data_IF_873365772219
#
_entry.id   IF_873365772219
#
_cell.length_a   1.000
_cell.length_b   1.000
_cell.length_c   1.000
_cell.angle_alpha   90.00
_cell.angle_beta   90.00
_cell.angle_gamma   90.00
#
_symmetry.space_group_name_H-M   'P 1'
#
loop_
_entity.id
_entity.type
_entity.pdbx_description
1 polymer ?
#
# COMPACT_ATOMS: atom_id res chain seq x y z
N UNK A 1 15.66 3.49 -25.86
CA UNK A 1 14.90 5.01 -25.47
C UNK A 1 15.34 4.89 -23.85
N UNK A 2 15.74 6.11 -23.61
CA UNK A 2 15.77 6.39 -22.40
C UNK A 2 14.47 6.20 -21.44
N UNK A 3 14.53 5.48 -20.32
CA UNK A 3 13.69 4.69 -19.10
C UNK A 3 13.35 6.18 -18.76
N UNK A 4 11.97 6.30 -17.93
CA UNK A 4 11.28 7.05 -17.04
C UNK A 4 12.24 6.65 -15.59
N UNK A 5 12.28 7.78 -15.11
CA UNK A 5 13.18 8.21 -13.81
C UNK A 5 12.04 7.38 -12.50
N UNK A 6 10.93 7.39 -13.10
CA UNK A 6 9.90 6.75 -12.09
C UNK A 6 9.18 5.95 -11.97
N UNK A 7 8.87 5.15 -11.19
CA UNK A 7 7.75 3.69 -11.54
C UNK A 7 6.93 4.05 -10.36
N UNK A 8 5.58 3.89 -10.38
CA UNK A 8 4.21 3.75 -9.80
C UNK A 8 4.24 2.11 -8.61
N UNK A 9 4.45 2.25 -7.54
CA UNK A 9 4.11 1.48 -6.80
C UNK A 9 3.27 1.16 -5.67
N UNK A 10 2.25 2.56 -6.03
CA UNK A 10 1.42 1.96 -5.12
C UNK A 10 -0.34 2.03 -6.24
N UNK A 11 -0.99 0.99 -6.97
CA UNK A 11 -1.58 0.81 -7.91
C UNK A 11 -2.66 -0.17 -7.57
N UNK A 12 -3.80 0.62 -7.62
CA UNK A 12 -4.98 -0.38 -7.54
C UNK A 12 -5.66 -1.27 -9.06
N UNK A 13 -5.63 -2.38 -9.10
CA UNK A 13 -6.33 -2.11 -10.57
C UNK A 13 -8.35 -3.06 -10.17
N UNK A 14 -8.18 -4.08 -11.80
CA UNK A 14 -9.46 -4.17 -11.48
C UNK A 14 -9.87 -5.24 -10.20
N UNK A 15 -8.65 -6.26 -9.93
CA UNK A 15 -8.70 -6.98 -8.36
C UNK A 15 -9.05 -6.37 -6.80
N UNK A 16 -8.92 -4.78 -7.25
CA UNK A 16 -9.54 -4.39 -6.37
C UNK A 16 -11.01 -4.20 -6.13
N UNK A 17 -11.80 -4.86 -6.23
CA UNK A 17 -12.90 -5.31 -6.47
C UNK A 17 -13.88 -4.53 -6.40
N UNK A 18 -14.18 -3.39 -5.38
CA UNK A 18 -14.86 -2.63 -5.04
C UNK A 18 -14.57 -1.01 -5.32
N UNK A 19 -13.51 -0.80 -5.98
CA UNK A 19 -12.49 0.80 -6.10
C UNK A 19 -11.57 -0.04 -7.20
N UNK A 20 -11.22 -0.04 -7.38
CA UNK A 20 -9.98 -0.33 -8.96
C UNK A 20 -10.81 -0.55 -10.08
N UNK A 21 -10.49 0.23 -11.11
CA UNK A 21 -10.35 0.47 -12.41
C UNK A 21 -9.95 0.29 -13.18
N UNK A 22 -8.57 0.12 -13.02
CA UNK A 22 -7.32 0.03 -14.09
C UNK A 22 -7.36 -1.71 -14.32
N UNK A 23 -7.24 -1.47 -15.95
CA UNK A 23 -7.39 -3.30 -16.64
C UNK A 23 -5.81 -3.28 -16.82
N UNK A 24 -5.24 -4.77 -16.56
CA UNK A 24 -3.75 -4.92 -16.33
C UNK A 24 -3.55 -4.61 -18.18
N UNK A 25 -4.18 -5.12 -19.28
CA UNK A 25 -3.58 -4.68 -20.22
C UNK A 25 -3.63 -3.22 -20.81
N UNK A 26 -4.46 -2.18 -20.68
CA UNK A 26 -4.07 -0.91 -20.65
C UNK A 26 -3.30 -0.67 -19.41
N UNK A 27 -2.42 -1.00 -18.41
CA UNK A 27 -1.77 -0.24 -17.60
C UNK A 27 -0.42 -0.65 -18.18
N UNK A 28 0.08 -2.05 -18.54
CA UNK A 28 0.70 -2.16 -19.14
C UNK A 28 1.23 -1.64 -20.45
N UNK A 29 0.43 -0.89 -21.23
CA UNK A 29 0.23 -0.51 -22.69
C UNK A 29 0.88 0.87 -22.07
N UNK A 30 0.05 1.23 -20.90
CA UNK A 30 0.43 2.62 -20.69
C UNK A 30 1.44 2.84 -20.06
N UNK A 31 2.36 1.84 -18.84
CA UNK A 31 3.95 2.28 -18.82
C UNK A 31 4.59 2.20 -19.70
N UNK A 32 3.86 1.45 -20.91
CA UNK A 32 5.44 0.93 -22.29
C UNK A 32 5.55 2.41 -22.80
N UNK A 33 4.07 3.27 -22.71
CA UNK A 33 4.27 4.42 -23.68
C UNK A 33 5.22 4.98 -22.90
N UNK A 34 4.96 5.31 -21.29
CA UNK A 34 5.82 6.17 -20.57
C UNK A 34 7.53 5.45 -20.50
N UNK A 35 7.69 4.35 -21.25
CA UNK A 35 8.91 3.90 -20.84
C UNK A 35 9.24 3.61 -19.52
N UNK A 36 8.32 2.99 -18.74
CA UNK A 36 8.43 2.77 -17.41
C UNK A 36 9.01 1.06 -17.12
N UNK A 37 10.72 0.86 -16.19
CA UNK A 37 10.88 -0.48 -16.83
C UNK A 37 10.45 -1.40 -15.60
N UNK A 38 9.20 -0.67 -14.46
CA UNK A 38 9.05 -1.72 -13.47
C UNK A 38 6.83 -0.90 -13.38
N UNK A 39 6.15 -1.55 -12.70
CA UNK A 39 5.42 -1.30 -11.91
C UNK A 39 4.85 -2.16 -10.73
N UNK A 40 3.83 -1.29 -10.14
CA UNK A 40 3.34 -2.61 -8.90
C UNK A 40 1.85 -2.83 -9.26
N UNK A 41 1.37 -3.73 -8.20
CA UNK A 41 0.37 -3.94 -8.58
C UNK A 41 0.14 -4.16 -6.31
N UNK A 42 -0.99 -3.08 -5.84
CA UNK A 42 -1.44 -3.30 -4.38
C UNK A 42 -2.44 -3.00 -4.03
N UNK A 43 -3.46 -4.63 -4.81
CA UNK A 43 -4.43 -4.52 -4.56
C UNK A 43 -5.15 -4.35 -3.06
N UNK A 44 -6.34 -4.01 -2.62
CA UNK A 44 -6.91 -4.03 -1.25
C UNK A 44 -6.92 -5.34 -0.61
N UNK A 45 -6.28 -5.61 0.08
CA UNK A 45 -6.39 -6.98 1.33
C UNK A 45 -6.55 -8.37 0.56
N UNK A 46 -5.77 -8.57 -1.03
CA UNK A 46 -5.45 -9.30 -1.63
C UNK A 46 -4.75 -9.52 -2.99
N UNK A 47 -4.49 -10.91 -2.76
CA UNK A 47 -3.29 -11.11 -4.06
C UNK A 47 -4.10 -11.95 -5.20
N UNK A 48 -5.10 -11.39 -5.52
CA UNK A 48 -6.24 -12.10 -6.79
C UNK A 48 -5.36 -12.05 -8.12
N UNK A 49 -5.02 -10.55 -8.19
CA UNK A 49 -4.58 -10.58 -9.71
C UNK A 49 -3.36 -11.07 -9.89
N UNK A 50 -2.16 -11.25 -8.86
CA UNK A 50 -0.62 -11.72 -8.66
C UNK A 50 -0.10 -12.39 -9.71
N UNK A 51 -0.91 -13.33 -10.47
CA UNK A 51 -0.28 -14.46 -11.17
C UNK A 51 -0.29 -13.77 -12.40
N UNK A 52 -1.95 -13.38 -12.75
CA UNK A 52 -2.06 -12.40 -13.98
C UNK A 52 -1.23 -11.28 -14.35
N UNK A 53 -1.31 -10.26 -13.43
CA UNK A 53 -0.26 -9.35 -13.38
C UNK A 53 1.39 -9.73 -13.72
N UNK A 54 1.94 -10.64 -13.26
CA UNK A 54 3.35 -11.65 -13.07
C UNK A 54 3.07 -11.87 -14.60
N UNK A 55 2.71 -12.52 -15.21
CA UNK A 55 2.52 -13.12 -16.46
C UNK A 55 2.27 -11.94 -17.79
N UNK A 56 1.19 -11.08 -17.24
CA UNK A 56 1.12 -10.33 -18.36
C UNK A 56 1.88 -9.23 -18.30
N UNK A 57 2.87 -8.58 -17.13
CA UNK A 57 4.12 -8.02 -17.05
C UNK A 57 5.33 -8.53 -17.97
N UNK A 58 5.58 -9.96 -17.82
CA UNK A 58 6.93 -10.32 -18.67
C UNK A 58 6.67 -10.30 -20.56
N UNK A 59 5.21 -10.34 -20.48
CA UNK A 59 5.16 -10.49 -22.11
C UNK A 59 5.03 -9.17 -22.49
N UNK A 60 4.85 -7.86 -21.59
CA UNK A 60 5.25 -6.57 -21.61
C UNK A 60 6.57 -6.06 -21.87
N UNK A 61 7.55 -7.20 -21.20
CA UNK A 61 8.86 -6.49 -20.73
C UNK A 61 8.94 -5.35 -19.71
N UNK A 62 8.00 -5.65 -18.57
CA UNK A 62 8.34 -4.66 -17.69
C UNK A 62 8.54 -5.61 -16.44
N UNK A 63 9.01 -4.99 -15.54
CA UNK A 63 9.43 -5.91 -14.11
C UNK A 63 8.39 -5.97 -12.99
N UNK A 64 7.59 -6.71 -13.22
CA UNK A 64 6.35 -6.89 -11.86
C UNK A 64 7.01 -6.37 -10.68
N UNK A 65 6.03 -5.87 -10.02
CA UNK A 65 6.33 -5.99 -8.25
C UNK A 65 5.20 -6.27 -7.84
N UNK A 66 5.01 -7.12 -6.97
CA UNK A 66 3.98 -7.61 -6.72
C UNK A 66 3.79 -7.09 -4.97
N UNK A 67 2.22 -6.74 -4.41
CA UNK A 67 2.54 -5.92 -3.64
C UNK A 67 1.22 -6.25 -3.07
N UNK A 68 0.80 -5.47 -2.24
CA UNK A 68 -0.92 -5.76 -1.56
C UNK A 68 -0.97 -4.18 -0.27
N UNK A 69 -2.21 -3.61 -0.79
CA UNK A 69 -2.68 -2.88 0.30
C UNK A 69 -3.39 -3.65 1.82
N UNK A 70 -3.01 -3.84 2.62
CA UNK A 70 -3.28 -4.76 3.84
C UNK A 70 -3.78 -4.06 4.71
N UNK A 71 -4.98 -4.25 5.25
CA UNK A 71 -6.01 -3.34 6.00
C UNK A 71 -5.62 -3.93 7.83
N UNK A 72 -4.62 -3.32 8.53
CA UNK A 72 -4.00 -3.29 9.58
C UNK A 72 -5.04 -3.23 10.59
N UNK A 73 -5.31 -4.02 11.45
CA UNK A 73 -6.55 -3.79 12.61
C UNK A 73 -5.78 -3.04 13.61
N UNK A 74 -6.64 -2.11 14.42
CA UNK A 74 -6.16 -1.21 15.33
C UNK A 74 -5.44 -1.86 16.51
N UNK A 75 -5.90 -2.58 16.65
CA UNK A 75 -5.58 -4.20 18.06
C UNK A 75 -5.06 -5.23 17.30
N UNK A 76 -5.76 -6.62 18.01
CA UNK A 76 -5.93 -7.78 17.55
C UNK A 76 -6.64 -8.19 16.17
N UNK A 77 -6.02 -7.90 14.98
CA UNK A 77 -7.08 -9.08 14.01
C UNK A 77 -8.68 -9.72 14.23
N UNK A 78 -8.44 -10.53 15.33
CA UNK A 78 -9.42 -11.44 16.17
C UNK A 78 -10.50 -10.39 16.93
N UNK A 79 -10.43 -9.27 17.02
CA UNK A 79 -11.36 -8.43 17.87
C UNK A 79 -12.15 -7.66 17.09
N UNK A 80 -13.64 -7.83 17.10
CA UNK A 80 -14.53 -7.58 16.69
C UNK A 80 -15.44 -6.66 16.88
N UNK A 81 -14.54 -5.95 17.93
CA UNK A 81 -15.96 -5.15 18.94
C UNK A 81 -15.82 -3.59 18.22
N UNK A 82 -17.12 -3.35 17.97
CA UNK A 82 -17.49 -2.16 16.90
C UNK A 82 -16.74 -0.81 17.41
N UNK A 83 -15.83 -0.15 16.15
CA UNK A 83 -15.07 0.93 16.19
C UNK A 83 -16.11 2.52 17.09
N UNK A 84 -15.86 2.78 18.14
CA UNK A 84 -16.27 4.47 18.20
C UNK A 84 -15.90 5.40 17.15
N UNK A 85 -15.35 5.64 16.51
CA UNK A 85 -14.71 6.27 15.09
C UNK A 85 -14.90 5.75 13.90
N UNK A 86 -15.81 4.67 13.98
CA UNK A 86 -16.09 3.37 12.70
C UNK A 86 -14.89 3.04 11.83
N UNK A 87 -13.72 3.43 12.49
CA UNK A 87 -12.54 2.90 11.72
C UNK A 87 -12.42 1.80 12.46
N UNK A 88 -12.23 0.65 11.38
CA UNK A 88 -12.23 -0.79 11.91
C UNK A 88 -10.67 -1.24 11.10
N UNK A 89 -10.18 -0.94 10.51
CA UNK A 89 -8.78 -1.09 10.03
C UNK A 89 -8.14 0.19 9.49
N UNK A 90 -6.64 0.25 9.19
CA UNK A 90 -5.88 1.20 9.16
C UNK A 90 -4.85 0.53 7.39
N UNK A 91 -4.61 1.54 6.38
CA UNK A 91 -3.85 0.83 5.47
C UNK A 91 -2.70 0.62 5.37
N UNK A 92 -2.16 -0.31 4.89
CA UNK A 92 -0.38 -0.98 4.87
C UNK A 92 0.08 -1.38 3.66
N UNK A 93 0.96 -0.61 2.85
CA UNK A 93 1.48 -0.72 1.85
C UNK A 93 2.92 -2.18 2.14
N UNK A 94 2.74 -3.35 1.30
CA UNK A 94 3.58 -4.08 1.49
C UNK A 94 3.82 -4.65 0.18
N UNK A 95 5.55 -4.50 -0.16
CA UNK A 95 5.66 -5.27 -1.52
C UNK A 95 6.63 -6.56 -1.14
N UNK A 96 6.74 -6.98 -2.18
CA UNK A 96 7.65 -8.80 -1.81
C UNK A 96 9.22 -8.32 -2.55
N UNK A 97 9.93 -8.68 -1.78
CA UNK A 97 11.43 -8.33 -2.00
C UNK A 97 11.89 -9.65 -2.51
N UNK A 98 11.56 -10.66 -2.25
CA UNK A 98 12.02 -11.78 -2.78
C UNK A 98 11.21 -12.84 -2.37
N UNK A 99 11.13 -14.67 -2.43
CA UNK A 99 10.19 -15.78 -3.23
C UNK A 99 10.01 -15.85 -1.51
N UNK A 100 10.81 -15.50 -0.20
CA UNK A 100 10.23 -15.62 0.84
C UNK A 100 9.32 -14.54 1.42
N UNK A 101 9.64 -13.35 0.73
CA UNK A 101 8.14 -12.27 1.16
C UNK A 101 6.67 -12.40 0.38
N UNK A 102 7.08 -13.35 -0.66
CA UNK A 102 6.02 -14.05 -1.62
C UNK A 102 5.14 -14.62 -0.60
N UNK A 103 5.74 -15.81 -0.11
CA UNK A 103 5.52 -16.65 0.48
C UNK A 103 4.41 -15.87 1.91
N UNK A 104 5.33 -15.13 2.29
CA UNK A 104 4.17 -14.52 3.74
C UNK A 104 3.23 -13.43 3.26
N UNK A 105 3.60 -12.80 2.33
CA UNK A 105 2.41 -12.00 2.12
C UNK A 105 0.88 -13.15 1.15
N UNK A 106 1.36 -14.10 1.35
CA UNK A 106 -0.21 -15.15 1.26
C UNK A 106 -0.22 -15.98 2.18
N UNK A 107 0.65 -15.89 3.30
CA UNK A 107 0.13 -16.22 4.46
C UNK A 107 -0.90 -14.52 5.39
N UNK A 108 -0.15 -13.61 5.16
CA UNK A 108 -0.79 -12.51 5.91
C UNK A 108 -2.52 -12.61 4.71
N UNK A 109 -2.51 -12.56 3.80
CA UNK A 109 -3.53 -12.35 3.29
C UNK A 109 -4.51 -13.43 3.41
N UNK A 110 -4.43 -14.69 3.51
CA UNK A 110 -5.16 -15.89 4.37
C UNK A 110 -5.69 -15.73 5.18
N UNK A 111 -4.57 -15.31 6.35
CA UNK A 111 -4.80 -15.27 7.96
C UNK A 111 -5.62 -13.84 8.00
N UNK A 112 -5.34 -12.95 7.05
CA UNK A 112 -6.74 -11.77 7.26
C UNK A 112 -8.05 -12.32 6.51
N UNK A 113 -8.08 -13.38 5.77
CA UNK A 113 -8.93 -13.47 5.11
C UNK A 113 -10.03 -15.17 6.30
N UNK A 114 -9.22 -15.48 6.58
CA UNK A 114 -9.54 -16.77 7.35
C UNK A 114 -9.88 -16.54 9.06
N UNK A 115 -9.14 -15.25 9.38
CA UNK A 115 -9.17 -15.55 10.84
C UNK A 115 -9.58 -13.64 11.38
N UNK A 116 -9.16 -12.81 10.46
CA UNK A 116 -9.20 -11.55 11.07
C UNK A 116 -10.22 -10.83 10.55
N UNK A 117 -11.00 -11.89 9.32
CA UNK A 117 -11.93 -10.74 8.82
C UNK A 117 -13.38 -10.18 9.80
N UNK A 118 -13.64 -8.99 9.41
CA UNK A 118 -14.56 -8.37 9.79
C UNK A 118 -15.48 -7.57 8.97
N UNK A 119 -15.28 -6.56 8.77
CA UNK A 119 -15.94 -5.89 7.33
C UNK A 119 -14.93 -5.48 6.32
N UNK A 120 -13.59 -5.94 6.68
CA UNK A 120 -12.41 -5.96 5.53
C UNK A 120 -11.42 -7.49 6.18
N UNK A 121 -10.81 -8.36 4.98
CA UNK A 121 -9.75 -9.22 5.66
C UNK A 121 -8.67 -8.27 6.02
N UNK A 122 -8.34 -8.41 7.86
CA UNK A 122 -7.66 -7.69 8.31
C UNK A 122 -6.61 -8.32 8.94
N UNK A 123 -4.96 -7.76 8.75
CA UNK A 123 -4.07 -8.60 9.58
C UNK A 123 -3.86 -7.84 11.00
N UNK A 124 -2.84 -8.19 12.02
CA UNK A 124 -2.40 -7.01 12.82
C UNK A 124 -0.83 -7.17 13.35
N UNK A 125 -0.30 -6.12 13.64
CA UNK A 125 0.99 -6.04 13.83
C UNK A 125 1.86 -7.25 14.13
N UNK A 126 1.22 -7.94 15.20
CA UNK A 126 1.96 -9.13 15.90
C UNK A 126 2.00 -10.21 14.60
N UNK A 127 0.64 -10.76 13.87
CA UNK A 127 1.07 -11.44 12.66
C UNK A 127 2.30 -10.81 11.63
N UNK A 128 2.27 -9.64 11.42
CA UNK A 128 3.23 -8.36 10.75
C UNK A 128 4.47 -9.05 11.27
N UNK A 129 4.69 -8.87 12.23
CA UNK A 129 6.21 -9.56 12.86
C UNK A 129 6.92 -10.61 12.56
N UNK A 130 5.71 -11.63 12.65
CA UNK A 130 5.81 -13.02 11.91
C UNK A 130 5.94 -13.27 10.96
N UNK A 131 5.73 -12.54 9.90
CA UNK A 131 5.61 -12.46 8.51
C UNK A 131 6.86 -11.62 7.73
N UNK A 132 7.24 -10.73 8.18
CA UNK A 132 8.14 -9.61 7.80
C UNK A 132 9.10 -9.77 6.82
N UNK A 133 9.56 -10.82 7.09
CA UNK A 133 10.78 -11.37 6.26
C UNK A 133 10.78 -11.51 4.66
N UNK A 134 11.68 -10.70 4.17
CA UNK A 134 11.70 -10.45 2.52
C UNK A 134 10.49 -9.73 2.00
N UNK A 135 9.28 -8.99 3.00
CA UNK A 135 8.95 -7.66 2.71
C UNK A 135 9.04 -6.33 2.87
N UNK A 136 8.96 -5.37 1.71
CA UNK A 136 9.24 -4.26 2.44
C UNK A 136 7.63 -3.12 2.59
N UNK A 137 7.55 -2.33 3.15
CA UNK A 137 6.41 -2.02 3.43
C UNK A 137 6.49 -0.20 3.55
N UNK A 138 5.53 0.56 3.34
CA UNK A 138 5.41 2.00 3.39
C UNK A 138 4.24 2.51 4.18
N UNK A 139 3.74 3.96 4.59
CA UNK A 139 3.04 4.24 5.35
C UNK A 139 1.15 4.49 4.90
N UNK A 140 1.61 4.00 3.82
CA UNK A 140 0.24 3.95 2.87
C UNK A 140 -0.94 5.46 2.73
N UNK A 141 -1.57 5.68 2.05
CA UNK A 141 -2.13 6.37 2.55
C UNK A 141 -2.86 7.26 3.33
N UNK A 142 -3.53 8.29 3.26
CA UNK A 142 -4.35 9.39 4.19
C UNK A 142 -4.91 8.21 5.25
N UNK A 143 -5.33 6.49 5.12
CA UNK A 143 -5.54 5.80 5.87
C UNK A 143 -5.18 5.01 6.49
N UNK A 144 -3.60 4.92 6.41
CA UNK A 144 -2.64 4.73 6.82
C UNK A 144 -2.59 5.37 8.36
N UNK A 145 -1.77 4.49 9.30
CA UNK A 145 -1.75 4.78 10.87
C UNK A 145 -1.04 5.74 11.48
N UNK A 146 -0.18 6.77 10.42
CA UNK A 146 1.26 7.48 10.46
C UNK A 146 0.12 8.72 10.06
N UNK A 147 0.13 8.45 8.79
CA UNK A 147 -1.03 9.96 8.41
C UNK A 147 -2.17 10.45 8.85
N UNK A 148 -2.49 9.28 9.75
CA UNK A 148 -4.30 9.16 10.43
C UNK A 148 -3.66 10.29 11.72
N UNK A 149 -2.65 9.84 12.31
CA UNK A 149 -2.23 10.41 13.58
C UNK A 149 -1.85 12.27 13.06
N UNK A 150 -1.06 12.36 12.25
CA UNK A 150 -0.68 13.31 11.67
C UNK A 150 -1.80 14.52 11.70
N UNK A 151 -2.81 13.86 11.07
CA UNK A 151 -4.08 14.83 10.60
C UNK A 151 -4.53 15.34 11.83
N UNK A 152 -4.52 14.10 13.13
CA UNK A 152 -5.45 14.38 13.79
C UNK A 152 -4.84 15.16 14.55
N UNK A 153 -3.47 15.61 14.71
CA UNK A 153 -2.40 16.92 15.29
C UNK A 153 -1.73 15.74 16.66
N UNK A 154 -1.85 14.46 16.28
CA UNK A 154 -1.15 13.39 17.53
C UNK A 154 0.16 12.92 17.17
N UNK A 155 1.33 14.03 17.16
CA UNK A 155 2.56 13.68 16.30
C UNK A 155 3.25 12.38 17.11
N UNK A 156 2.64 12.33 18.52
CA UNK A 156 3.79 11.55 19.54
C UNK A 156 3.49 10.29 19.17
N UNK A 157 2.15 10.01 18.62
CA UNK A 157 1.48 8.99 18.41
C UNK A 157 1.84 8.46 16.79
N UNK A 158 2.15 9.02 15.86
CA UNK A 158 2.67 9.00 15.09
C UNK A 158 4.48 8.80 15.04
N UNK A 159 4.73 9.20 15.97
CA UNK A 159 6.18 8.88 15.80
C UNK A 159 6.05 7.47 16.34
N UNK A 160 5.52 7.13 17.46
CA UNK A 160 5.57 5.82 17.26
C UNK A 160 5.17 4.56 16.84
N UNK A 161 4.26 4.83 16.34
CA UNK A 161 3.74 3.99 14.99
C UNK A 161 4.66 3.96 13.70
N UNK A 162 5.67 4.97 13.65
CA UNK A 162 6.34 5.14 12.24
C UNK A 162 7.60 4.17 13.19
N UNK A 163 7.57 4.27 13.92
CA UNK A 163 8.85 3.27 14.68
C UNK A 163 8.42 2.15 15.09
N UNK A 164 7.19 1.62 15.76
CA UNK A 164 6.71 0.42 15.47
C UNK A 164 6.88 -0.83 14.22
N UNK A 165 6.52 0.10 13.05
CA UNK A 165 6.43 -0.39 11.26
C UNK A 165 8.13 -0.27 11.74
N UNK A 166 8.61 0.64 11.60
CA UNK A 166 10.03 0.09 11.34
C UNK A 166 10.99 -1.30 11.51
N UNK A 167 10.60 -0.83 13.00
CA UNK A 167 11.01 -2.74 13.96
C UNK A 167 10.70 -3.88 13.37
N UNK A 168 9.25 -3.62 12.92
CA UNK A 168 8.84 -4.93 11.94
C UNK A 168 9.67 -5.01 11.41
N UNK A 169 9.44 -4.03 9.94
CA UNK A 169 9.96 -4.50 8.70
C UNK A 169 11.61 -4.20 8.59
N UNK A 170 12.36 -3.96 9.70
CA UNK A 170 13.50 -3.60 9.60
C UNK A 170 13.72 -1.93 9.02
N UNK A 171 15.11 -1.40 9.26
CA UNK A 171 15.34 -0.07 9.16
C UNK A 171 15.23 -0.36 7.70
N UNK A 172 15.72 -1.16 6.91
CA UNK A 172 16.04 -0.99 5.38
C UNK A 172 14.62 -1.14 4.24
N UNK A 173 14.04 -1.24 4.97
CA UNK A 173 12.38 -2.18 4.61
C UNK A 173 11.47 -1.65 4.85
N UNK A 174 11.89 0.07 5.50
CA UNK A 174 10.31 0.85 5.62
C UNK A 174 10.54 2.14 5.30
N UNK A 175 8.99 2.47 4.49
CA UNK A 175 9.35 3.60 3.56
C UNK A 175 8.35 4.70 4.46
N UNK A 176 8.58 5.92 4.45
CA UNK A 176 7.11 6.93 4.43
C UNK A 176 7.06 7.37 3.10
N UNK A 177 5.78 7.27 3.09
CA UNK A 177 4.86 7.30 1.61
C UNK A 177 4.37 8.99 1.60
N UNK A 178 4.85 9.50 0.35
CA UNK A 178 4.32 10.93 -0.14
C UNK A 178 2.99 10.86 -1.36
N UNK A 179 2.05 11.50 -0.69
CA UNK A 179 1.00 11.47 -1.96
C UNK A 179 0.74 13.17 -1.86
N UNK A 180 0.79 13.28 -3.41
CA UNK A 180 0.14 15.28 -3.41
C UNK A 180 -0.68 14.66 -4.42
N UNK A 181 -2.19 14.86 -4.34
CA UNK A 181 -3.48 14.57 -5.38
C UNK A 181 -4.58 16.04 -4.98
N UNK A 182 -3.64 16.65 -4.10
CA UNK A 182 -4.48 18.16 -4.51
C UNK A 182 -5.32 18.69 -3.06
N UNK A 183 -5.57 17.00 -2.29
CA UNK A 183 -6.31 16.97 -1.09
C UNK A 183 -5.49 17.69 -0.25
N UNK A 184 -6.84 18.49 0.66
CA UNK A 184 -6.04 19.66 1.73
C UNK A 184 -5.15 18.90 2.73
N UNK A 185 -5.93 17.30 3.17
CA UNK A 185 -5.10 17.11 4.54
C UNK A 185 -3.93 16.11 3.83
N UNK A 186 -3.93 15.68 2.43
CA UNK A 186 -2.06 15.03 2.49
C UNK A 186 -1.07 16.29 2.37
N UNK A 187 -1.69 17.66 2.40
CA UNK A 187 -0.66 19.02 3.00
C UNK A 187 -0.17 18.99 3.89
N UNK A 188 -1.12 18.26 4.97
CA UNK A 188 -0.53 18.04 6.62
C UNK A 188 -0.39 16.92 6.76
N UNK A 189 -0.45 16.01 6.51
CA UNK A 189 0.10 14.53 6.52
C UNK A 189 1.72 14.61 5.71
N UNK A 190 1.79 15.05 4.55
CA UNK A 190 3.61 15.19 4.20
C UNK A 190 3.75 15.65 5.04
N UNK A 191 3.43 17.21 5.34
CA UNK A 191 4.84 17.95 6.16
C UNK A 191 5.10 16.97 7.37
N UNK A 192 4.14 16.26 7.83
CA UNK A 192 4.27 15.44 9.23
C UNK A 192 5.69 14.36 8.94
N UNK A 193 4.78 13.82 7.97
CA UNK A 193 5.71 12.86 7.36
C UNK A 193 7.11 13.19 6.73
N UNK A 194 7.44 14.23 6.05
CA UNK A 194 9.07 14.79 6.04
C UNK A 194 9.31 14.82 8.00
N UNK A 195 8.82 15.70 8.12
CA UNK A 195 9.32 15.74 10.10
C UNK A 195 9.37 14.51 10.38
N UNK A 196 8.90 12.95 10.23
CA UNK A 196 9.28 12.13 10.86
C UNK A 196 10.65 11.41 10.39
N UNK A 197 10.74 12.06 9.30
CA UNK A 197 11.23 11.19 8.24
C UNK A 197 12.77 11.62 8.64
N UNK A 198 12.78 12.57 9.04
CA UNK A 198 14.22 13.57 9.43
C UNK A 198 14.73 13.36 10.96
N UNK A 199 13.40 13.26 12.20
CA UNK A 199 13.40 12.72 12.88
C UNK A 199 14.24 11.03 13.40
N UNK A 200 13.31 10.64 12.45
CA UNK A 200 13.65 8.74 12.77
C UNK A 200 14.70 8.34 11.92
N UNK A 201 15.04 9.06 10.49
CA UNK A 201 15.54 8.45 9.36
C UNK A 201 15.32 7.55 9.05
N UNK A 202 13.76 7.74 8.91
CA UNK A 202 12.81 6.59 7.58
C UNK A 202 13.16 7.41 6.32
N UNK A 203 13.13 6.22 5.32
CA UNK A 203 13.17 7.02 3.70
C UNK A 203 12.07 7.17 3.57
N UNK A 204 11.60 8.76 2.36
CA UNK A 204 10.63 8.58 1.90
C UNK A 204 10.81 8.14 0.76
N UNK A 205 9.05 7.58 0.04
CA UNK A 205 9.04 7.46 -1.25
C UNK A 205 7.46 7.50 -1.63
N UNK A 206 7.50 8.25 -3.03
CA UNK A 206 6.65 8.95 -3.56
C UNK A 206 5.52 8.19 -4.37
N UNK A 207 4.05 8.05 -3.89
CA UNK A 207 3.55 7.16 -4.93
C UNK A 207 2.46 8.13 -5.10
N UNK A 208 1.28 7.93 -5.78
CA UNK A 208 -0.09 8.51 -6.36
C UNK A 208 -1.19 7.51 -6.09
N UNK A 209 -1.37 6.29 -5.34
CA UNK A 209 -2.40 5.59 -5.35
C UNK A 209 -3.57 5.51 -6.11
N UNK A 210 -3.01 4.53 -7.33
CA UNK A 210 -4.00 5.30 -8.79
C UNK A 210 -4.65 3.81 -8.72
N UNK A 211 -6.15 4.69 -9.11
CA UNK A 211 -7.22 3.91 -9.27
C UNK A 211 -8.05 3.65 -10.45
N UNK A 212 -7.45 4.57 -11.59
CA UNK A 212 -7.70 4.73 -12.68
C UNK A 212 -6.64 5.13 -13.33
N UNK A 213 -6.28 5.07 -14.25
CA UNK A 213 -5.57 4.70 -15.21
C UNK A 213 -5.72 6.20 -16.28
N UNK A 214 -6.25 7.09 -16.41
CA UNK A 214 -6.35 8.29 -16.93
C UNK A 214 -6.92 9.25 -16.33
N UNK A 215 -6.52 10.73 -16.39
CA UNK A 215 -7.28 11.44 -15.77
C UNK A 215 -8.85 11.66 -15.87
N UNK A 216 -8.65 11.53 -17.17
CA UNK A 216 -10.30 11.59 -17.53
C UNK A 216 -11.47 10.37 -17.28
N UNK A 217 -10.52 9.39 -16.80
CA UNK A 217 -11.39 8.43 -16.10
C UNK A 217 -11.81 8.60 -15.01
N UNK A 218 -11.87 9.87 -14.11
CA UNK A 218 -11.84 10.18 -12.51
C UNK A 218 -13.60 10.17 -12.67
N UNK A 219 -14.21 10.42 -13.70
CA UNK A 219 -15.85 10.02 -13.43
C UNK A 219 -16.40 9.21 -13.70
N UNK A 220 -15.71 8.28 -14.59
CA UNK A 220 -16.33 6.81 -14.93
C UNK A 220 -16.17 6.05 -13.49
N UNK A 221 -14.62 6.56 -12.47
CA UNK A 221 -14.30 5.53 -11.21
C UNK A 221 -15.17 6.38 -10.07
N UNK A 222 -15.96 7.57 -10.06
CA UNK A 222 -16.86 7.90 -8.93
C UNK A 222 -17.82 7.65 -9.11
N UNK A 223 -18.62 6.57 -10.01
CA UNK A 223 -19.51 6.17 -10.65
C UNK A 223 -20.10 4.60 -10.44
N UNK A 224 -18.91 3.62 -10.34
CA UNK A 224 -17.93 2.88 -10.13
C UNK A 224 -18.57 2.17 -8.34
#
# INVERSE_FOLDING_TARGET
MKQADFVHLHVHTQYSLLDGMIRLDDLFKKARQYAMPAIAITDHGAMFGAIDFYKQALTYNIKPIIGCELYVAPRSRLDKTPSVTGDTARHLIVWVKNLQGYKNLMKLTSAAHLEGFYYRPRVDKALLAQCSEGLIASSACLHGEIASHIVRGHMDEARKAARELQEIFGEDNFYLELMENGIPEQKIANRGLVELSRDLSIPLVATNDCHYLDADHAEAHDVL
#
